data_IF_065145759581
#
_entry.id   IF_065145759581
#
_cell.length_a   1.000
_cell.length_b   1.000
_cell.length_c   1.000
_cell.angle_alpha   90.00
_cell.angle_beta   90.00
_cell.angle_gamma   90.00
#
_symmetry.space_group_name_H-M   'P 1'
#
loop_
_entity.id
_entity.type
_entity.pdbx_description
1 polymer ?
#
# COMPACT_ATOMS: atom_id res chain seq x y z
N UNK A 1 -19.25 4.00 17.11
CA UNK A 1 -18.36 5.26 17.51
C UNK A 1 -18.89 7.00 17.58
N UNK A 2 -20.25 6.89 17.55
CA UNK A 2 -20.98 8.28 17.94
C UNK A 2 -22.32 7.40 18.42
N UNK A 3 -23.11 6.94 18.23
CA UNK A 3 -24.46 6.18 18.78
C UNK A 3 -23.84 5.30 20.00
N UNK A 4 -23.20 4.44 19.84
CA UNK A 4 -22.42 3.20 20.34
C UNK A 4 -21.41 2.71 20.48
N UNK A 5 -20.69 2.84 21.62
CA UNK A 5 -19.05 2.65 21.65
C UNK A 5 -18.71 1.96 20.90
N UNK A 6 -17.34 1.94 20.06
CA UNK A 6 -16.75 0.93 19.35
C UNK A 6 -16.16 -0.78 19.78
N UNK A 7 -16.08 -0.55 21.32
CA UNK A 7 -15.68 -1.39 22.01
C UNK A 7 -17.10 -2.07 21.82
N UNK A 8 -18.25 -1.97 22.46
CA UNK A 8 -19.59 -2.59 22.41
C UNK A 8 -19.72 -3.17 21.16
N UNK A 9 -19.82 -2.25 19.94
CA UNK A 9 -19.73 -3.03 18.85
C UNK A 9 -18.82 -4.23 18.45
N UNK A 10 -17.90 -4.13 18.76
CA UNK A 10 -16.29 -5.10 18.12
C UNK A 10 -16.99 -6.10 19.29
N UNK A 11 -17.60 -6.24 20.19
CA UNK A 11 -18.22 -7.79 21.21
C UNK A 11 -19.92 -8.27 20.41
N UNK A 12 -19.93 -6.92 20.07
CA UNK A 12 -21.60 -8.03 19.16
C UNK A 12 -21.12 -8.65 17.99
N UNK A 13 -20.44 -7.79 17.39
CA UNK A 13 -20.30 -8.53 16.08
C UNK A 13 -19.56 -9.67 15.90
N UNK A 14 -18.41 -9.91 16.98
CA UNK A 14 -17.64 -11.29 17.17
C UNK A 14 -18.60 -12.18 17.75
N UNK A 15 -19.74 -12.15 18.55
CA UNK A 15 -21.11 -13.40 18.85
C UNK A 15 -22.11 -13.42 17.02
N UNK A 16 -21.57 -12.79 15.94
CA UNK A 16 -22.03 -12.65 14.82
C UNK A 16 -21.19 -13.06 13.40
N UNK A 17 -20.43 -12.97 13.55
CA UNK A 17 -19.48 -13.17 12.37
C UNK A 17 -17.56 -13.67 13.05
N UNK A 18 -17.22 -14.54 12.03
CA UNK A 18 -16.13 -15.24 12.05
C UNK A 18 -15.09 -14.79 11.79
N UNK A 19 -14.60 -13.05 11.52
CA UNK A 19 -13.89 -11.90 11.39
C UNK A 19 -14.54 -10.89 10.69
N UNK A 20 -13.70 -9.64 11.11
CA UNK A 20 -14.04 -7.94 10.90
C UNK A 20 -13.51 -7.55 9.78
N UNK A 21 -14.17 -7.06 8.49
CA UNK A 21 -13.19 -5.91 8.02
C UNK A 21 -13.37 -5.08 7.95
N UNK A 22 -12.64 -3.87 8.56
CA UNK A 22 -13.35 -2.30 8.49
C UNK A 22 -12.22 -1.15 7.19
N UNK A 23 -13.38 0.00 7.07
CA UNK A 23 -12.90 0.50 6.09
C UNK A 23 -13.10 1.86 7.26
N UNK A 24 -12.70 2.80 7.53
CA UNK A 24 -12.47 3.69 9.03
C UNK A 24 -11.94 4.88 7.80
N UNK A 25 -12.18 5.96 8.63
CA UNK A 25 -11.11 7.58 8.86
C UNK A 25 -10.51 7.26 9.63
N UNK A 26 -10.44 7.50 11.31
CA UNK A 26 -9.82 7.49 11.90
C UNK A 26 -9.31 6.03 12.43
N UNK A 27 -7.96 5.98 12.51
CA UNK A 27 -7.14 4.36 12.69
C UNK A 27 -7.38 3.65 13.71
N UNK A 28 -7.47 5.11 15.13
CA UNK A 28 -7.91 4.54 16.37
C UNK A 28 -8.99 3.15 16.40
N UNK A 29 -9.58 3.79 15.56
CA UNK A 29 -11.22 2.65 15.50
C UNK A 29 -10.82 1.35 14.87
N UNK A 30 -10.01 0.99 14.17
CA UNK A 30 -9.17 -0.06 13.88
C UNK A 30 -8.60 -0.85 15.26
N UNK A 31 -7.50 -0.16 15.72
CA UNK A 31 -6.91 -0.71 16.94
C UNK A 31 -8.17 -0.65 18.31
N UNK A 32 -9.02 0.09 18.18
CA UNK A 32 -10.45 -0.12 19.12
C UNK A 32 -10.83 -1.73 18.53
N UNK A 33 -11.69 -1.82 17.12
CA UNK A 33 -11.85 -2.90 17.06
C UNK A 33 -10.88 -4.27 16.95
N UNK A 34 -9.55 -4.13 17.36
CA UNK A 34 -9.00 -5.40 17.07
C UNK A 34 -8.49 -5.82 18.81
N UNK A 35 -8.86 -4.52 19.52
CA UNK A 35 -8.35 -4.90 20.86
C UNK A 35 -9.99 -5.23 21.63
N UNK A 36 -10.94 -5.06 20.94
CA UNK A 36 -12.05 -5.58 22.25
C UNK A 36 -12.60 -6.64 21.27
N UNK A 37 -12.46 -7.05 19.97
CA UNK A 37 -12.82 -8.52 19.22
C UNK A 37 -12.10 -9.60 19.70
N UNK A 38 -13.76 -10.58 19.67
CA UNK A 38 -12.82 -11.57 19.38
C UNK A 38 -12.74 -12.74 18.44
N UNK A 39 -12.98 -12.21 17.02
CA UNK A 39 -12.50 -12.51 16.41
C UNK A 39 -11.35 -11.38 15.64
N UNK A 40 -11.00 -12.06 14.25
CA UNK A 40 -9.46 -11.51 13.42
C UNK A 40 -10.47 -10.21 12.88
N UNK A 41 -9.77 -9.02 13.24
CA UNK A 41 -9.79 -7.92 12.73
C UNK A 41 -8.60 -7.74 11.57
N UNK A 42 -9.17 -6.77 9.97
CA UNK A 42 -8.77 -6.39 9.08
C UNK A 42 -9.15 -5.23 8.49
N UNK A 43 -7.63 -4.29 8.43
CA UNK A 43 -7.46 -3.16 8.31
C UNK A 43 -8.33 -2.68 6.58
N UNK A 44 -9.49 -2.54 6.14
CA UNK A 44 -9.92 -2.47 4.88
C UNK A 44 -8.94 -1.30 4.39
N UNK A 45 -8.88 -0.31 4.82
CA UNK A 45 -8.66 0.95 4.77
C UNK A 45 -8.43 1.79 6.01
N UNK A 46 -7.99 2.87 6.39
CA UNK A 46 -8.06 4.00 7.17
C UNK A 46 -7.26 5.01 6.78
N UNK A 47 -7.06 6.39 7.45
CA UNK A 47 -6.10 7.43 6.94
C UNK A 47 -4.91 7.12 7.20
N UNK A 48 -4.28 6.46 8.75
CA UNK A 48 -2.89 5.90 8.13
C UNK A 48 -2.67 5.02 7.84
N UNK A 49 -2.91 4.12 7.39
CA UNK A 49 -2.31 3.13 6.20
C UNK A 49 -3.60 2.27 5.64
N UNK A 50 -2.88 1.59 4.26
CA UNK A 50 -4.33 0.47 3.63
C UNK A 50 -3.17 -0.87 3.41
N UNK A 51 -3.24 -1.77 3.81
CA UNK A 51 -2.32 -2.81 4.16
C UNK A 51 -2.87 -3.70 2.96
N UNK A 52 -4.47 -4.00 2.86
CA UNK A 52 -4.99 -5.10 2.11
C UNK A 52 -4.56 -4.22 0.41
N UNK A 53 -4.34 -3.03 0.11
CA UNK A 53 -3.85 -2.17 -0.96
C UNK A 53 -1.97 -3.29 -1.38
N UNK A 54 -1.02 -3.09 -0.27
CA UNK A 54 0.07 -3.24 0.07
C UNK A 54 0.33 -4.28 -0.87
N UNK A 55 -0.39 -5.10 -0.22
CA UNK A 55 -0.56 -6.83 -0.27
C UNK A 55 -0.81 -7.53 -1.87
N UNK A 56 -1.95 -6.82 -2.43
CA UNK A 56 -2.53 -6.81 -4.05
C UNK A 56 -1.29 -6.24 -4.88
N UNK A 57 -0.41 -5.15 -4.13
CA UNK A 57 0.49 -4.27 -5.49
C UNK A 57 1.65 -5.15 -5.38
N UNK A 58 1.65 -6.06 -4.13
CA UNK A 58 3.22 -6.88 -4.15
C UNK A 58 3.07 -7.99 -5.09
N UNK A 59 1.74 -8.75 -4.76
CA UNK A 59 1.16 -9.65 -5.89
C UNK A 59 1.46 -9.58 -7.22
N UNK A 60 0.63 -8.23 -7.89
CA UNK A 60 1.09 -7.93 -9.15
C UNK A 60 2.42 -7.58 -9.46
N UNK A 61 3.19 -7.20 -8.14
CA UNK A 61 4.71 -6.77 -8.76
C UNK A 61 5.41 -8.37 -8.77
N UNK A 62 5.32 -9.41 -7.91
CA UNK A 62 5.87 -10.95 -8.32
C UNK A 62 5.24 -11.60 -9.12
N UNK A 63 4.14 -11.59 -9.37
CA UNK A 63 3.61 -11.76 -11.22
C UNK A 63 4.10 -11.57 -12.24
N UNK A 64 4.81 -9.42 -12.37
CA UNK A 64 5.30 -9.28 -13.10
C UNK A 64 7.22 -9.15 -13.40
N UNK A 65 7.31 -9.51 -12.13
CA UNK A 65 9.23 -9.64 -11.26
C UNK A 65 9.29 -10.88 -10.77
N UNK A 66 9.48 -11.89 -11.03
CA UNK A 66 9.36 -13.34 -10.55
C UNK A 66 10.44 -13.06 -9.09
N UNK A 67 11.32 -12.40 -9.02
CA UNK A 67 12.41 -11.81 -7.61
C UNK A 67 12.24 -10.52 -7.05
N UNK A 68 11.59 -10.25 -6.02
CA UNK A 68 11.27 -9.45 -5.72
C UNK A 68 12.42 -7.89 -4.24
N UNK A 69 13.62 -9.06 -4.16
CA UNK A 69 14.75 -8.54 -3.35
C UNK A 69 15.47 -7.82 -4.62
N UNK A 70 16.05 -6.28 -4.25
CA UNK A 70 16.84 -5.50 -5.31
C UNK A 70 16.13 -5.05 -6.26
N UNK A 71 15.00 -5.31 -6.30
CA UNK A 71 13.85 -4.30 -6.84
C UNK A 71 13.86 -3.01 -6.51
N UNK A 72 13.32 -1.80 -7.42
CA UNK A 72 13.45 -0.28 -6.56
C UNK A 72 11.72 -0.19 -7.17
N UNK A 73 11.02 0.26 -6.33
CA UNK A 73 9.72 0.99 -5.96
C UNK A 73 9.97 2.77 -6.00
N UNK A 74 9.08 3.14 -6.61
CA UNK A 74 9.23 4.43 -6.90
C UNK A 74 7.86 5.10 -6.37
N UNK A 75 7.63 5.96 -5.03
CA UNK A 75 6.48 6.63 -5.43
C UNK A 75 6.62 7.87 -5.35
N UNK A 76 5.49 8.67 -6.53
CA UNK A 76 5.31 10.35 -6.78
C UNK A 76 4.20 10.15 -6.32
N UNK A 77 4.11 11.51 -5.41
CA UNK A 77 2.66 11.74 -5.02
C UNK A 77 2.81 12.58 -3.52
N UNK A 78 1.55 12.13 -2.80
CA UNK A 78 1.23 12.79 -1.62
C UNK A 78 1.93 11.78 -0.28
N UNK A 79 1.94 11.77 0.63
CA UNK A 79 2.45 11.20 1.87
C UNK A 79 1.42 10.91 2.59
N UNK A 80 0.81 9.71 1.80
CA UNK A 80 -0.81 9.17 2.22
C UNK A 80 -0.58 7.76 3.02
N UNK A 81 -2.36 7.42 3.35
CA UNK A 81 -2.14 6.06 4.01
C UNK A 81 -1.13 4.62 2.56
N UNK A 82 -1.58 5.07 1.28
CA UNK A 82 -0.74 4.18 0.44
C UNK A 82 0.79 3.95 0.39
N UNK A 83 1.48 5.27 0.41
CA UNK A 83 3.15 4.89 0.49
C UNK A 83 3.32 4.81 1.69
N UNK A 84 2.18 4.71 3.02
CA UNK A 84 3.05 4.39 4.52
C UNK A 84 2.71 3.11 4.30
N UNK A 85 1.85 2.39 3.51
CA UNK A 85 1.40 0.80 3.57
C UNK A 85 2.49 0.12 2.66
N UNK A 86 2.94 0.71 1.02
CA UNK A 86 3.66 0.43 0.14
C UNK A 86 5.34 0.69 0.85
N UNK A 87 5.91 1.34 1.82
CA UNK A 87 6.99 1.54 2.38
C UNK A 87 7.39 0.76 3.01
N UNK A 88 6.43 -0.03 3.92
CA UNK A 88 6.54 -0.92 5.00
C UNK A 88 6.57 -2.09 4.28
N UNK A 89 5.87 -2.85 3.48
CA UNK A 89 5.96 -3.82 2.59
C UNK A 89 7.69 -3.98 1.68
N UNK A 90 7.51 -3.05 1.06
CA UNK A 90 8.48 -3.18 0.39
C UNK A 90 10.37 -3.58 1.13
N UNK A 91 10.21 -2.50 1.91
CA UNK A 91 11.30 -2.91 3.00
C UNK A 91 11.30 -4.04 3.66
N UNK A 92 10.34 -4.55 4.14
CA UNK A 92 10.01 -6.25 4.49
C UNK A 92 10.43 -7.02 3.54
N UNK A 93 10.59 -6.98 2.10
CA UNK A 93 10.84 -7.94 1.29
C UNK A 93 11.81 -7.90 0.69
N UNK A 94 12.55 -6.46 1.30
CA UNK A 94 13.63 -5.90 0.52
C UNK A 94 13.85 -5.75 -0.88
N UNK A 95 12.89 -4.95 -1.18
CA UNK A 95 12.49 -4.27 -2.31
C UNK A 95 13.07 -2.92 -1.94
N UNK A 96 14.13 -1.97 -2.55
CA UNK A 96 14.55 -0.60 -2.39
C UNK A 96 13.24 0.79 -2.45
N UNK A 97 13.24 1.78 -1.80
CA UNK A 97 11.89 2.44 -2.02
C UNK A 97 12.30 3.37 -2.15
N UNK A 98 12.13 4.25 -2.88
CA UNK A 98 12.62 5.41 -3.40
C UNK A 98 10.73 6.53 -3.41
N UNK A 99 10.64 7.73 -2.59
CA UNK A 99 9.59 8.09 -2.55
C UNK A 99 9.91 10.18 -3.23
N UNK A 100 9.06 10.65 -3.69
CA UNK A 100 8.97 12.20 -3.98
C UNK A 100 7.95 12.60 -3.73
N UNK A 101 7.77 13.39 -2.19
CA UNK A 101 6.61 13.68 -2.39
C UNK A 101 7.09 15.76 -2.05
N UNK A 102 6.32 16.63 -2.34
CA UNK A 102 6.58 17.93 -1.87
C UNK A 102 6.17 18.12 -0.81
N UNK A 103 7.16 19.28 -0.28
CA UNK A 103 7.63 20.23 0.77
C UNK A 103 5.87 20.44 1.57
N UNK A 104 5.81 19.31 2.67
CA UNK A 104 4.70 19.80 3.40
C UNK A 104 3.95 18.51 3.39
N UNK A 105 4.12 17.30 2.30
CA UNK A 105 3.26 16.66 2.30
C UNK A 105 4.19 15.29 2.32
N UNK A 106 5.37 15.46 3.20
CA UNK A 106 5.72 14.24 2.87
C UNK A 106 5.19 13.21 4.14
N UNK A 107 5.92 11.43 4.26
CA UNK A 107 5.21 10.64 4.72
C UNK A 107 5.76 11.06 6.50
N UNK A 108 4.79 10.24 7.52
CA UNK A 108 5.46 10.63 9.16
C UNK A 108 6.30 10.54 9.37
N UNK A 109 7.41 10.99 10.21
CA UNK A 109 8.65 10.17 10.58
C UNK A 109 8.24 9.12 11.16
N UNK A 110 8.08 9.02 12.10
CA UNK A 110 7.50 7.44 12.44
C UNK A 110 7.20 6.94 11.56
N UNK A 111 6.82 6.81 10.22
CA UNK A 111 6.34 5.46 9.33
C UNK A 111 7.68 5.40 8.42
N UNK A 112 8.49 6.35 8.44
CA UNK A 112 10.24 6.11 7.81
C UNK A 112 10.86 5.62 8.77
N UNK A 113 10.97 5.86 9.49
CA UNK A 113 11.77 5.51 11.26
C UNK A 113 11.42 4.10 11.22
N UNK A 114 9.84 3.33 10.79
CA UNK A 114 9.80 1.87 10.70
C UNK A 114 10.00 1.26 9.69
N UNK A 115 10.21 2.03 8.89
CA UNK A 115 10.14 1.45 7.18
C UNK A 115 12.18 1.35 7.54
N UNK A 116 12.86 2.07 8.28
CA UNK A 116 14.31 2.06 8.09
C UNK A 116 14.58 0.66 8.98
N UNK A 117 13.85 0.53 10.05
CA UNK A 117 13.98 -1.07 11.14
C UNK A 117 13.63 -1.99 10.12
N UNK A 118 12.74 -1.89 9.39
CA UNK A 118 12.77 -3.39 8.43
C UNK A 118 14.07 -3.10 7.08
N UNK A 119 14.12 -2.36 6.53
CA UNK A 119 15.58 -1.73 5.48
C UNK A 119 16.76 -2.67 6.16
N UNK A 120 17.10 -2.45 7.39
CA UNK A 120 18.27 -3.00 8.20
C UNK A 120 18.33 -4.43 8.01
N UNK A 121 17.13 -5.05 8.47
CA UNK A 121 16.89 -6.49 7.98
C UNK A 121 17.20 -7.18 7.02
N UNK A 122 16.29 -6.57 5.64
CA UNK A 122 16.52 -6.91 4.45
C UNK A 122 17.43 -6.37 3.68
N UNK A 123 18.12 -5.52 3.67
CA UNK A 123 19.31 -4.70 3.21
C UNK A 123 18.40 -4.02 1.66
N UNK A 124 17.22 -3.59 2.13
CA UNK A 124 16.48 -2.71 0.97
C UNK A 124 16.91 -1.46 1.82
N UNK A 125 16.90 -0.39 0.49
CA UNK A 125 17.50 1.29 0.80
C UNK A 125 16.16 1.92 0.65
N UNK A 126 16.08 3.31 1.49
CA UNK A 126 14.98 4.26 1.39
C UNK A 126 15.68 5.45 0.75
N UNK A 127 14.87 5.79 0.17
CA UNK A 127 15.97 7.09 -0.38
C UNK A 127 14.19 8.10 -0.71
N UNK A 128 14.15 9.66 -0.21
CA UNK A 128 13.48 10.55 0.02
C UNK A 128 14.06 11.59 -0.73
N UNK A 129 13.06 12.58 -1.88
CA UNK A 129 13.19 13.51 -2.32
C UNK A 129 11.96 14.40 -2.82
N UNK A 130 12.12 15.73 -3.20
CA UNK A 130 11.28 16.44 -3.53
C UNK A 130 11.29 17.05 -5.00
N UNK A 131 12.56 15.70 -5.49
CA UNK A 131 11.92 15.83 -7.04
C UNK A 131 11.89 14.38 -7.62
N UNK A 132 10.66 14.37 -8.46
CA UNK A 132 9.70 13.29 -8.86
C UNK A 132 11.25 12.98 -10.11
N UNK A 133 11.70 13.48 -10.95
CA UNK A 133 12.73 12.74 -11.39
C UNK A 133 13.88 11.91 -10.92
N UNK A 134 14.30 12.12 -10.06
CA UNK A 134 15.42 11.91 -8.91
C UNK A 134 14.67 10.78 -8.29
N UNK A 135 13.73 10.76 -7.72
CA UNK A 135 12.64 9.43 -7.36
C UNK A 135 12.46 8.38 -8.57
N UNK A 136 12.16 8.42 -9.94
CA UNK A 136 11.84 7.60 -10.73
C UNK A 136 13.33 7.07 -11.40
N UNK A 137 14.08 7.79 -11.45
CA UNK A 137 15.37 7.62 -11.67
C UNK A 137 15.90 5.91 -11.61
N UNK A 138 16.07 5.13 -12.73
CA UNK A 138 16.34 3.99 -12.95
C UNK A 138 15.73 2.78 -11.70
N UNK A 139 14.11 2.92 -12.05
CA UNK A 139 13.19 2.58 -10.95
C UNK A 139 12.76 1.37 -11.99
N UNK A 140 12.42 0.27 -11.09
CA UNK A 140 11.20 -1.16 -11.91
C UNK A 140 10.28 -1.09 -11.83
N UNK A 141 9.50 -0.20 -10.65
CA UNK A 141 7.90 0.61 -10.66
C UNK A 141 7.79 1.43 -10.33
N UNK A 142 7.15 2.65 -11.16
CA UNK A 142 6.21 4.12 -10.55
C UNK A 142 5.26 3.15 -10.02
N UNK A 143 4.92 4.47 -8.82
CA UNK A 143 3.76 4.22 -8.36
C UNK A 143 2.84 5.45 -8.04
N UNK A 144 2.08 6.15 -8.19
CA UNK A 144 1.17 6.81 -8.04
C UNK A 144 -0.20 6.65 -6.98
N UNK A 145 -0.77 7.93 -6.39
CA UNK A 145 -2.21 8.17 -6.03
C UNK A 145 -2.89 9.41 -5.91
N UNK A 146 -3.99 9.49 -6.02
CA UNK A 146 -4.69 11.13 -6.10
C UNK A 146 -4.19 12.02 -5.59
N UNK A 147 -3.81 13.24 -5.18
CA UNK A 147 -3.41 14.02 -4.59
C UNK A 147 -4.40 14.84 -3.64
N UNK A 148 -5.48 14.39 -3.50
CA UNK A 148 -6.04 14.67 -2.77
C UNK A 148 -7.30 13.50 -2.22
N UNK A 149 -6.50 13.12 -1.13
CA UNK A 149 -7.17 11.94 -0.45
C UNK A 149 -8.52 11.93 -0.09
N UNK A 150 -9.48 11.38 0.63
CA UNK A 150 -10.72 11.31 1.00
C UNK A 150 -10.91 11.67 2.50
N UNK A 151 -11.56 12.72 2.79
CA UNK A 151 -11.70 13.54 4.20
C UNK A 151 -10.83 14.64 3.30
N UNK A 152 -10.03 15.54 2.76
CA UNK A 152 -9.34 16.70 2.47
C UNK A 152 -9.55 17.13 1.62
N UNK A 153 -11.53 17.10 0.87
CA UNK A 153 -11.79 18.00 0.15
C UNK A 153 -11.61 19.39 -0.16
N UNK A 154 -11.58 20.26 1.32
CA UNK A 154 -11.13 21.46 1.44
C UNK A 154 -9.90 21.86 0.89
N UNK A 155 -8.36 20.82 0.91
CA UNK A 155 -7.62 21.55 0.26
C UNK A 155 -7.49 21.20 -1.14
N UNK A 156 -8.32 20.40 -1.70
CA UNK A 156 -8.45 20.21 -3.28
C UNK A 156 -7.69 21.20 -4.23
N UNK A 157 -7.99 22.81 -3.88
CA UNK A 157 -7.54 23.81 -4.77
C UNK A 157 -5.70 24.28 -4.10
N UNK A 158 -5.32 23.69 -2.93
CA UNK A 158 -4.17 24.50 -2.81
C UNK A 158 -3.48 22.98 -3.35
N UNK A 159 -3.98 21.75 -2.96
CA UNK A 159 -3.17 20.49 -3.57
C UNK A 159 -2.96 21.08 -5.51
N UNK A 160 -3.73 21.24 -5.84
CA UNK A 160 -4.15 21.48 -7.42
C UNK A 160 -2.71 22.23 -7.84
N UNK A 161 -2.25 23.30 -6.87
CA UNK A 161 -1.07 23.95 -6.96
C UNK A 161 -0.17 23.79 -7.38
N UNK A 162 0.15 22.60 -6.18
CA UNK A 162 1.43 22.46 -5.52
C UNK A 162 1.96 20.75 -6.70
N UNK A 163 0.90 20.03 -6.39
CA UNK A 163 1.00 18.40 -7.40
C UNK A 163 1.02 18.08 -8.90
N UNK A 164 1.20 19.80 -9.72
CA UNK A 164 1.28 19.71 -10.82
C UNK A 164 2.59 19.04 -11.24
N UNK A 165 3.40 19.25 -10.62
CA UNK A 165 5.36 18.93 -11.27
C UNK A 165 5.22 17.14 -10.76
N UNK A 166 4.11 16.66 -9.34
CA UNK A 166 3.96 15.18 -9.66
C UNK A 166 3.80 14.14 -10.49
N UNK A 167 3.03 14.78 -11.45
CA UNK A 167 2.36 14.31 -12.87
C UNK A 167 3.10 12.89 -13.24
N UNK A 168 2.23 12.04 -13.44
CA UNK A 168 3.19 10.97 -14.01
C UNK A 168 2.90 10.70 -15.49
N UNK A 169 3.53 11.26 -16.30
CA UNK A 169 3.24 11.28 -17.51
C UNK A 169 4.85 11.06 -18.06
N UNK A 170 4.33 10.66 -19.67
CA UNK A 170 5.42 10.42 -20.56
C UNK A 170 7.40 10.67 -20.17
N UNK A 171 7.23 12.18 -19.62
CA UNK A 171 8.09 12.48 -19.45
C UNK A 171 9.25 12.11 -18.79
N UNK A 172 8.25 11.80 -17.11
CA UNK A 172 9.02 11.16 -16.38
C UNK A 172 9.02 9.47 -16.03
N UNK A 173 8.06 8.68 -16.86
CA UNK A 173 8.52 7.28 -16.86
C UNK A 173 9.45 7.23 -17.68
N UNK A 174 9.59 8.24 -18.59
CA UNK A 174 11.42 7.78 -19.53
C UNK A 174 12.84 7.84 -18.66
N UNK A 175 12.65 8.34 -17.57
CA UNK A 175 13.89 8.31 -16.67
C UNK A 175 14.01 6.89 -15.65
N UNK A 176 12.86 6.64 -15.53
CA UNK A 176 12.90 5.05 -15.45
C UNK A 176 13.51 4.00 -16.26
N UNK A 177 13.76 2.63 -16.32
CA UNK A 177 13.96 1.48 -17.11
C UNK A 177 12.91 1.46 -17.75
N UNK A 178 13.59 0.94 -19.05
CA UNK A 178 12.55 0.53 -20.22
C UNK A 178 11.65 -0.29 -20.07
N UNK A 179 11.48 -1.19 -19.08
CA UNK A 179 10.47 -1.91 -18.77
C UNK A 179 9.42 -1.91 -17.51
N UNK A 180 9.95 -0.66 -17.33
CA UNK A 180 9.30 0.24 -16.20
C UNK A 180 7.95 -0.33 -15.90
N UNK A 181 7.08 -1.13 -14.83
CA UNK A 181 5.98 -1.01 -14.41
C UNK A 181 5.19 0.24 -13.61
N UNK A 182 3.75 0.61 -13.92
CA UNK A 182 3.13 1.80 -13.91
C UNK A 182 2.10 1.15 -13.01
N UNK A 183 1.53 2.10 -11.87
CA UNK A 183 0.97 1.54 -10.57
C UNK A 183 0.23 2.16 -10.31
N UNK A 184 -1.52 1.94 -9.88
CA UNK A 184 -2.18 3.07 -9.29
C UNK A 184 -3.21 2.41 -8.77
N UNK A 185 -3.75 2.62 -7.20
CA UNK A 185 -4.53 1.52 -6.29
C UNK A 185 -5.98 2.15 -7.08
N UNK A 186 -6.35 3.42 -7.93
CA UNK A 186 -7.60 3.57 -8.00
C UNK A 186 -8.92 3.80 -7.19
N UNK A 187 -9.45 5.09 -7.58
CA UNK A 187 -9.85 5.42 -8.87
C UNK A 187 -8.80 6.34 -9.40
N UNK A 188 -8.10 6.47 -10.41
CA UNK A 188 -7.69 7.52 -10.82
C UNK A 188 -8.08 8.76 -11.46
N UNK A 189 -7.48 10.06 -11.24
CA UNK A 189 -8.14 11.50 -12.16
C UNK A 189 -7.10 11.46 -13.24
N UNK A 190 -7.39 10.72 -14.50
CA UNK A 190 -6.81 10.78 -15.70
C UNK A 190 -6.48 12.42 -16.02
N UNK A 191 -5.41 13.35 -16.18
CA UNK A 191 -4.95 14.41 -16.24
C UNK A 191 -4.65 15.11 -15.07
N UNK A 192 -4.37 14.48 -13.89
CA UNK A 192 -4.11 14.92 -12.81
C UNK A 192 -2.87 14.17 -11.93
N UNK A 193 -2.92 13.51 -11.62
CA UNK A 193 -1.76 12.42 -10.73
C UNK A 193 -0.98 11.50 -12.02
N UNK A 194 -2.00 11.12 -12.80
CA UNK A 194 -1.59 10.47 -14.34
C UNK A 194 -2.34 10.96 -15.74
N UNK A 195 -1.78 10.21 -16.56
CA UNK A 195 -1.71 10.80 -17.90
C UNK A 195 -2.56 9.95 -18.49
N UNK A 196 -3.20 9.65 -19.48
CA UNK A 196 -4.27 8.80 -20.10
C UNK A 196 -3.30 7.64 -20.74
N UNK A 197 -2.27 8.19 -21.29
CA UNK A 197 -1.49 6.97 -21.60
C UNK A 197 -0.61 6.22 -21.35
N UNK A 198 -0.22 6.88 -19.94
CA UNK A 198 0.45 5.99 -18.61
C UNK A 198 -0.41 5.24 -18.06
N UNK A 199 -1.94 5.52 -17.76
CA UNK A 199 -2.96 4.51 -17.02
C UNK A 199 -3.43 3.67 -18.26
N UNK A 200 -3.37 3.60 -19.25
CA UNK A 200 -3.83 3.17 -20.45
C UNK A 200 -2.70 2.08 -21.47
N UNK A 201 -1.32 2.83 -20.55
CA UNK A 201 -0.07 2.32 -21.71
C UNK A 201 0.34 0.92 -21.56
N UNK A 202 1.42 0.35 -22.28
CA UNK A 202 1.81 -0.91 -22.54
C UNK A 202 2.29 -1.10 -21.11
N UNK A 203 2.87 -0.23 -20.43
CA UNK A 203 3.81 -0.47 -19.24
C UNK A 203 2.76 -0.26 -17.81
N UNK A 204 1.48 -0.06 -17.63
CA UNK A 204 1.05 0.09 -16.98
C UNK A 204 0.16 -1.24 -16.50
N UNK A 205 0.38 -1.66 -15.23
CA UNK A 205 -0.35 -2.89 -14.60
C UNK A 205 -1.64 -2.16 -13.32
N UNK A 206 -2.23 -1.03 -14.00
CA UNK A 206 -3.34 -0.92 -13.15
C UNK A 206 -4.58 -1.53 -12.89
N UNK A 207 -4.80 -2.49 -13.70
CA UNK A 207 -6.23 -2.87 -13.90
C UNK A 207 -5.69 -4.80 -13.72
N UNK A 208 -4.39 -5.38 -13.77
CA UNK A 208 -4.49 -6.55 -13.00
C UNK A 208 -3.79 -6.18 -11.32
N UNK A 209 -3.81 -5.01 -11.24
CA UNK A 209 -3.27 -4.81 -9.52
C UNK A 209 -4.35 -4.64 -8.97
N UNK A 210 -5.66 -3.73 -9.85
CA UNK A 210 -7.20 -4.16 -9.12
C UNK A 210 -7.78 -5.85 -9.35
N UNK A 211 -7.41 -6.37 -9.99
CA UNK A 211 -7.73 -7.76 -10.18
C UNK A 211 -7.01 -8.61 -8.74
N UNK A 212 -5.73 -8.52 -8.59
CA UNK A 212 -5.35 -8.80 -7.46
C UNK A 212 -5.68 -8.45 -6.09
N UNK A 213 -6.04 -7.04 -5.82
CA UNK A 213 -7.18 -6.72 -4.47
C UNK A 213 -8.05 -8.68 -4.36
N UNK A 214 -8.77 -8.90 -5.45
CA UNK A 214 -9.59 -10.17 -4.60
C UNK A 214 -8.28 -11.30 -4.30
N UNK A 215 -7.20 -11.85 -4.90
CA UNK A 215 -6.77 -12.59 -4.87
C UNK A 215 -5.81 -12.68 -3.45
N UNK A 216 -5.51 -11.30 -3.26
CA UNK A 216 -4.49 -10.85 -1.90
C UNK A 216 -5.45 -11.18 -0.66
N UNK A 217 -6.92 -10.47 -0.87
CA UNK A 217 -7.76 -10.35 0.31
C UNK A 217 -8.55 -12.12 0.41
N UNK A 218 -8.71 -13.24 -0.56
CA UNK A 218 -8.74 -14.02 -0.70
C UNK A 218 -7.75 -15.08 0.38
N UNK A 219 -6.37 -14.82 0.35
CA UNK A 219 -5.16 -15.51 0.65
C UNK A 219 -5.29 -14.66 2.60
N UNK A 220 -5.56 -13.36 2.53
CA UNK A 220 -5.45 -12.91 4.43
C UNK A 220 -6.86 -13.92 4.57
N UNK A 221 -7.79 -14.07 4.26
CA UNK A 221 -9.32 -14.48 4.71
C UNK A 221 -9.22 -16.15 4.90
N UNK A 222 -8.18 -16.60 4.15
CA UNK A 222 -7.68 -17.92 4.29
C UNK A 222 -6.68 -18.11 5.46
N UNK A 223 -5.79 -17.09 5.19
CA UNK A 223 -4.63 -17.25 6.84
C UNK A 223 -5.21 -17.15 8.53
N UNK A 224 -6.26 -16.12 8.26
CA UNK A 224 -6.86 -15.81 9.58
C UNK A 224 -8.14 -16.85 9.64
N UNK A 225 -8.73 -17.00 8.57
CA UNK A 225 -10.37 -18.11 8.83
C UNK A 225 -9.69 -19.55 8.71
N UNK A 226 -8.74 -19.73 7.99
CA UNK A 226 -8.61 -21.04 7.45
C UNK A 226 -8.62 -22.23 8.86
N UNK A 227 -8.49 -23.49 8.43
CA UNK A 227 -8.09 -24.51 8.95
C UNK A 227 -6.85 -24.35 9.08
N UNK A 228 -6.05 -24.20 10.30
CA UNK A 228 -4.58 -25.03 10.50
C UNK A 228 -4.61 -26.14 10.31
N UNK A 229 -3.97 -26.78 9.16
CA UNK A 229 -3.88 -28.08 8.98
C UNK A 229 -2.67 -28.83 10.47
N UNK A 230 -3.60 -29.59 10.79
CA UNK A 230 -2.44 -30.12 12.40
C UNK A 230 -0.89 -30.35 11.84
N UNK A 231 -0.05 -30.07 11.59
CA UNK A 231 1.41 -31.16 10.98
C UNK A 231 1.04 -32.21 12.18
N UNK A 232 0.95 -33.34 11.89
CA UNK A 232 0.72 -34.88 12.36
C UNK A 232 2.73 -34.92 12.26
N UNK A 233 3.57 -34.39 13.17
CA UNK A 233 4.59 -34.76 13.38
C UNK A 233 4.50 -36.32 13.15
N UNK A 234 4.96 -36.84 12.35
CA UNK A 234 4.85 -38.28 12.04
C UNK A 234 6.29 -38.70 12.84
N UNK A 235 5.78 -39.40 14.14
CA UNK A 235 6.99 -40.02 15.08
C UNK A 235 7.01 -41.29 14.23
N UNK A 236 8.81 -40.96 13.72
CA UNK A 236 9.20 -42.64 12.91
C UNK A 236 9.41 -42.94 14.60
N UNK A 237 8.61 -43.89 14.50
CA UNK A 237 9.35 -45.13 15.30
C UNK A 237 10.11 -46.04 14.71
N UNK A 238 11.51 -45.79 15.82
CA UNK A 238 12.79 -45.95 15.36
C UNK A 238 12.42 -47.86 15.99
N UNK A 239 13.01 -48.87 15.07
CA UNK A 239 12.60 -50.18 14.92
C UNK A 239 13.02 -50.99 16.43
#
# INVERSE_FOLDING_TARGET
GKRESVADVARVLSGYADGIMARVFDHEHILALAQYAAVPVINGLSDHNHPCQALGDILTILERRPRLQGLTVSYVGDGNNVPTSLIHICTKLGIHFKIATPLDYQLPPLVVVKAREFAAKSGSQIFETTDPFEAVRDTDVIYTDVWTSMGQESEKAKRAAVFPAYQVNTALVRKAKPDVLVMHCLPAHRGEEITDNMADGPNSVLFPQAENRLHAQKAILAELLGEKKKTTKKTKSKK
#
